data_IF_469731546945
#
_entry.id   IF_469731546945
#
_cell.length_a   1.000
_cell.length_b   1.000
_cell.length_c   1.000
_cell.angle_alpha   90.00
_cell.angle_beta   90.00
_cell.angle_gamma   90.00
#
_symmetry.space_group_name_H-M   'P 1'
#
loop_
_entity.id
_entity.type
_entity.pdbx_description
1 polymer ?
#
# COMPACT_ATOMS: atom_id res chain seq x y z
N UNK A 1 -2.74 -10.87 -22.31
CA UNK A 1 -3.60 -11.79 -21.43
C UNK A 1 -4.71 -11.54 -22.01
N UNK A 2 -5.26 -13.15 -22.38
CA UNK A 2 -6.81 -13.17 -22.62
C UNK A 2 -7.88 -13.50 -21.42
N UNK A 3 -8.99 -13.16 -21.73
CA UNK A 3 -10.16 -12.44 -20.60
C UNK A 3 -10.55 -13.74 -20.39
N UNK A 4 -10.68 -14.09 -18.97
CA UNK A 4 -10.86 -15.58 -18.41
C UNK A 4 -12.46 -14.85 -18.60
N UNK A 5 -12.93 -16.47 -19.13
CA UNK A 5 -14.93 -16.95 -19.03
C UNK A 5 -15.39 -16.76 -17.67
N UNK A 6 -16.40 -16.19 -17.74
CA UNK A 6 -17.35 -16.00 -16.75
C UNK A 6 -17.44 -17.71 -15.74
N UNK A 7 -17.54 -18.51 -16.27
CA UNK A 7 -17.65 -19.99 -15.64
C UNK A 7 -16.34 -19.91 -14.57
N UNK A 8 -15.40 -19.69 -14.58
CA UNK A 8 -14.14 -19.72 -13.98
C UNK A 8 -14.47 -19.05 -12.99
N UNK A 9 -15.18 -17.72 -12.94
CA UNK A 9 -14.79 -16.84 -11.55
C UNK A 9 -16.17 -17.61 -10.61
N UNK A 10 -17.27 -17.76 -11.16
CA UNK A 10 -17.97 -18.77 -10.81
C UNK A 10 -17.82 -19.97 -9.62
N UNK A 11 -16.73 -20.42 -10.83
CA UNK A 11 -16.42 -21.65 -10.08
C UNK A 11 -15.29 -21.32 -8.78
N UNK A 12 -14.51 -20.08 -8.90
CA UNK A 12 -13.73 -19.80 -8.29
C UNK A 12 -14.45 -19.31 -6.67
N UNK A 13 -15.36 -18.44 -7.36
CA UNK A 13 -16.51 -18.53 -5.96
C UNK A 13 -16.81 -19.06 -5.00
N UNK A 14 -17.33 -20.59 -5.72
CA UNK A 14 -17.86 -21.90 -5.56
C UNK A 14 -16.62 -22.14 -4.30
N UNK A 15 -15.79 -22.37 -4.79
CA UNK A 15 -14.68 -22.65 -3.85
C UNK A 15 -14.12 -21.96 -2.77
N UNK A 16 -14.19 -20.91 -3.11
CA UNK A 16 -13.19 -19.91 -1.91
C UNK A 16 -14.36 -20.21 -0.75
N UNK A 17 -15.70 -20.43 -1.21
CA UNK A 17 -17.17 -20.37 -0.66
C UNK A 17 -16.47 -22.05 1.04
N UNK A 18 -16.20 -22.55 -0.33
CA UNK A 18 -15.94 -23.95 0.56
C UNK A 18 -14.98 -23.94 1.44
N UNK A 19 -13.76 -23.39 1.03
CA UNK A 19 -13.06 -22.95 1.71
C UNK A 19 -12.94 -21.95 2.85
N UNK A 20 -13.69 -21.06 3.00
CA UNK A 20 -13.99 -20.43 4.37
C UNK A 20 -14.89 -21.31 4.93
N UNK A 21 -16.09 -21.90 4.65
CA UNK A 21 -16.57 -22.90 5.17
C UNK A 21 -16.08 -23.89 6.43
N UNK A 22 -14.74 -24.53 5.72
CA UNK A 22 -14.05 -25.31 6.13
C UNK A 22 -13.00 -24.66 7.66
N UNK A 23 -12.41 -23.19 7.23
CA UNK A 23 -11.53 -22.49 7.68
C UNK A 23 -12.60 -21.94 9.15
N UNK A 24 -13.85 -21.68 8.77
CA UNK A 24 -14.53 -21.60 10.49
C UNK A 24 -15.04 -22.41 11.27
N UNK A 25 -15.23 -23.68 10.18
CA UNK A 25 -15.43 -25.07 11.19
C UNK A 25 -14.11 -25.22 12.41
N UNK A 26 -12.72 -25.07 11.70
CA UNK A 26 -11.93 -25.48 12.01
C UNK A 26 -10.96 -24.73 13.34
N UNK A 27 -11.27 -23.26 12.81
CA UNK A 27 -11.03 -22.49 13.60
C UNK A 27 -12.05 -21.98 15.10
N UNK A 28 -11.74 -22.71 15.84
CA UNK A 28 -12.82 -22.34 16.78
C UNK A 28 -13.49 -21.19 17.33
N UNK A 29 -14.43 -20.86 17.17
CA UNK A 29 -14.92 -19.65 17.05
C UNK A 29 -15.62 -18.81 18.80
N UNK A 30 -14.61 -18.56 19.06
CA UNK A 30 -14.23 -17.98 20.07
C UNK A 30 -12.78 -17.37 20.18
N UNK A 31 -12.39 -16.82 19.09
CA UNK A 31 -11.20 -15.78 19.40
C UNK A 31 -11.59 -14.58 19.95
N UNK A 32 -11.58 -14.48 21.43
CA UNK A 32 -11.75 -13.71 21.96
C UNK A 32 -10.95 -12.30 21.32
N UNK A 33 -11.81 -11.18 20.89
CA UNK A 33 -11.08 -10.45 20.23
C UNK A 33 -9.74 -8.91 20.90
N UNK A 34 -10.13 -8.95 22.42
CA UNK A 34 -9.14 -8.77 23.85
C UNK A 34 -7.59 -10.00 23.87
N UNK A 35 -8.35 -11.31 23.59
CA UNK A 35 -6.83 -12.20 23.48
C UNK A 35 -5.98 -11.92 21.89
N UNK A 36 -6.61 -11.63 21.14
CA UNK A 36 -5.70 -11.82 19.55
C UNK A 36 -5.44 -9.98 19.91
N UNK A 37 -5.78 -9.03 20.47
CA UNK A 37 -5.21 -7.22 20.37
C UNK A 37 -4.00 -7.77 21.57
N UNK A 38 -4.41 -8.89 22.69
CA UNK A 38 -3.25 -8.67 23.87
C UNK A 38 -2.11 -9.39 23.21
N UNK A 39 -2.44 -10.88 22.48
CA UNK A 39 -1.28 -11.42 21.98
C UNK A 39 -0.42 -11.00 20.53
N UNK A 40 -1.37 -9.61 19.91
CA UNK A 40 -0.63 -8.81 18.62
C UNK A 40 0.15 -7.49 19.74
N UNK A 41 -0.42 -6.54 20.93
CA UNK A 41 0.22 -6.24 21.67
C UNK A 41 1.68 -6.99 22.10
N UNK A 42 1.44 -7.92 22.46
CA UNK A 42 2.86 -8.36 23.34
C UNK A 42 3.94 -8.86 22.05
N UNK A 43 3.56 -9.40 20.82
CA UNK A 43 4.67 -9.18 19.87
C UNK A 43 5.27 -8.09 19.87
N UNK A 44 4.52 -6.70 19.82
CA UNK A 44 5.63 -5.65 19.65
C UNK A 44 6.96 -5.25 20.41
N UNK A 45 6.07 -5.66 22.02
CA UNK A 45 6.95 -5.02 23.32
C UNK A 45 8.00 -6.50 22.95
N UNK A 46 8.11 -7.56 23.06
CA UNK A 46 8.80 -8.98 23.24
C UNK A 46 10.41 -8.27 22.58
N UNK A 47 10.75 -8.06 21.52
CA UNK A 47 12.15 -7.28 20.47
C UNK A 47 11.88 -6.04 21.36
N UNK A 48 11.57 -5.43 22.08
CA UNK A 48 11.83 -3.81 22.20
C UNK A 48 12.08 -4.22 23.95
N UNK A 49 11.64 -5.22 24.76
CA UNK A 49 11.34 -5.41 26.31
C UNK A 49 13.07 -6.26 26.23
N UNK A 50 13.54 -7.38 25.29
CA UNK A 50 14.78 -7.93 25.47
C UNK A 50 15.80 -6.78 24.53
N UNK A 51 15.68 -5.85 23.75
CA UNK A 51 16.68 -4.61 23.30
C UNK A 51 17.05 -4.05 25.02
N UNK A 52 15.93 -2.96 25.01
CA UNK A 52 15.94 -2.31 26.49
C UNK A 52 16.60 -3.13 27.89
N UNK A 53 16.82 -4.56 27.87
CA UNK A 53 17.42 -5.17 28.71
C UNK A 53 18.84 -5.25 28.73
N UNK A 54 18.82 -6.20 27.50
CA UNK A 54 19.85 -7.20 27.02
C UNK A 54 21.23 -6.06 26.50
N UNK A 55 20.71 -4.77 25.66
CA UNK A 55 21.72 -4.05 25.04
C UNK A 55 22.25 -3.50 26.53
N UNK A 56 21.58 -2.13 27.84
CA UNK A 56 22.54 -2.32 28.24
C UNK A 56 23.55 -2.96 29.42
N UNK A 57 22.54 -4.19 29.80
CA UNK A 57 23.67 -5.84 30.14
C UNK A 57 24.70 -5.66 29.38
N UNK A 58 24.98 -6.12 28.36
CA UNK A 58 25.57 -6.33 26.84
C UNK A 58 27.05 -5.21 26.92
N UNK A 59 26.40 -3.67 26.81
CA UNK A 59 27.79 -2.74 27.62
C UNK A 59 27.72 -2.84 28.90
N UNK A 60 27.37 -3.32 30.07
CA UNK A 60 28.10 -3.30 30.69
C UNK A 60 29.10 -4.46 31.12
N UNK A 61 28.83 -5.52 30.47
CA UNK A 61 29.43 -6.92 30.57
C UNK A 61 30.88 -5.99 29.92
N UNK A 62 30.14 -5.72 28.41
CA UNK A 62 31.63 -5.71 27.34
C UNK A 62 32.22 -4.78 28.39
N UNK A 63 32.16 -3.28 28.73
CA UNK A 63 32.91 -2.48 29.68
C UNK A 63 33.67 -3.13 30.52
N UNK A 64 33.12 -4.13 31.35
CA UNK A 64 33.77 -4.88 32.56
C UNK A 64 34.89 -5.92 32.61
N UNK A 65 34.36 -6.88 31.33
CA UNK A 65 35.56 -7.30 30.88
C UNK A 65 36.45 -6.98 29.58
N UNK A 66 36.23 -6.17 28.73
CA UNK A 66 36.59 -6.00 27.85
C UNK A 66 37.51 -4.56 27.28
N UNK A 67 37.11 -3.40 28.20
CA UNK A 67 37.07 -2.50 28.58
C UNK A 67 36.38 -1.14 27.29
N UNK A 68 36.24 0.01 27.43
CA UNK A 68 35.50 0.89 26.99
C UNK A 68 34.79 0.61 25.48
N UNK A 69 36.30 0.62 24.51
CA UNK A 69 36.36 0.05 23.61
C UNK A 69 35.08 -0.90 23.06
N UNK A 70 35.16 -2.26 23.55
CA UNK A 70 34.05 -3.06 23.17
C UNK A 70 32.79 -2.60 23.71
N UNK A 71 33.07 -1.57 24.67
CA UNK A 71 31.37 -1.60 24.80
C UNK A 71 31.00 -0.36 24.19
N UNK A 72 31.48 0.64 23.61
CA UNK A 72 31.14 1.60 22.80
C UNK A 72 30.86 0.65 21.20
N UNK A 73 31.53 -0.43 20.76
CA UNK A 73 31.13 -0.90 19.46
C UNK A 73 29.78 -2.04 19.60
N UNK A 74 29.19 -2.42 20.90
CA UNK A 74 28.36 -2.93 21.17
C UNK A 74 27.09 -1.94 21.09
N UNK A 75 27.55 -0.67 21.64
CA UNK A 75 26.43 0.57 21.58
C UNK A 75 26.22 0.65 20.19
N UNK A 76 26.96 0.59 19.47
CA UNK A 76 26.93 1.49 17.94
C UNK A 76 25.23 0.24 16.86
N UNK A 77 25.42 -1.01 17.42
CA UNK A 77 24.87 -1.91 16.69
C UNK A 77 23.30 -1.18 16.45
N UNK A 78 22.86 -1.61 15.82
CA UNK A 78 21.73 -0.71 15.16
C UNK A 78 20.28 -1.81 15.55
N UNK A 79 19.24 -1.27 16.45
CA UNK A 79 18.13 -1.75 16.97
C UNK A 79 17.10 -2.29 15.90
N UNK A 80 16.60 -3.10 16.02
CA UNK A 80 15.93 -3.77 15.05
C UNK A 80 14.51 -3.47 14.50
N UNK A 81 14.19 -2.35 15.64
CA UNK A 81 13.03 -0.52 15.10
C UNK A 81 13.75 0.29 14.25
N UNK A 82 15.14 0.80 14.60
CA UNK A 82 15.93 1.58 13.50
C UNK A 82 16.02 1.00 12.64
N UNK A 83 16.23 -0.60 11.98
CA UNK A 83 16.65 -0.67 11.15
C UNK A 83 15.19 -0.87 9.90
N UNK A 84 14.38 -1.24 10.59
CA UNK A 84 13.06 -1.30 10.03
C UNK A 84 12.39 0.11 9.96
N UNK A 85 12.68 0.85 10.41
CA UNK A 85 12.86 2.33 9.92
C UNK A 85 13.08 3.14 9.09
N UNK A 86 14.48 2.83 8.94
CA UNK A 86 15.56 2.97 8.18
C UNK A 86 15.31 2.59 6.67
N UNK A 87 14.75 1.06 6.55
CA UNK A 87 14.29 0.57 5.56
C UNK A 87 12.78 1.53 4.74
N UNK A 88 11.98 1.85 5.31
CA UNK A 88 11.12 2.08 5.09
C UNK A 88 11.19 3.73 4.82
N UNK A 89 11.90 4.70 5.25
CA UNK A 89 12.49 5.51 4.95
C UNK A 89 13.12 5.54 3.45
N UNK A 90 14.32 4.61 3.72
CA UNK A 90 15.20 4.23 2.28
C UNK A 90 14.39 4.07 1.01
N UNK A 91 13.08 3.30 1.21
CA UNK A 91 12.10 2.87 -0.05
C UNK A 91 11.45 4.31 0.16
N UNK A 92 10.91 4.59 1.05
CA UNK A 92 10.52 5.94 0.74
C UNK A 92 10.82 6.98 -0.21
N UNK A 93 11.89 7.26 0.29
CA UNK A 93 13.37 7.67 -0.63
C UNK A 93 13.00 7.94 -1.98
N UNK A 94 13.50 6.73 -2.21
CA UNK A 94 14.02 5.95 -3.73
C UNK A 94 12.64 5.77 -4.13
N UNK A 95 11.56 5.81 -3.94
CA UNK A 95 9.85 6.05 -4.44
C UNK A 95 10.26 6.81 -5.10
N UNK A 96 10.30 8.43 -4.28
CA UNK A 96 9.68 9.51 -4.46
C UNK A 96 11.01 9.95 -5.92
N UNK A 97 11.90 9.90 -5.30
CA UNK A 97 13.19 9.98 -6.50
C UNK A 97 13.00 9.07 -8.07
N UNK A 98 12.47 8.43 -7.79
CA UNK A 98 11.77 7.41 -9.07
C UNK A 98 10.95 8.00 -9.55
N UNK A 99 9.81 8.80 -8.89
CA UNK A 99 8.44 9.71 -9.56
C UNK A 99 9.04 10.80 -9.69
N UNK A 100 9.69 11.43 -9.19
CA UNK A 100 10.64 12.81 -10.08
C UNK A 100 11.31 12.76 -11.12
N UNK A 101 12.64 11.33 -11.49
CA UNK A 101 13.09 11.64 -12.40
C UNK A 101 12.24 11.18 -13.48
N UNK A 102 11.14 9.91 -13.41
CA UNK A 102 9.80 9.94 -14.36
C UNK A 102 9.09 11.26 -14.48
N UNK A 103 8.95 12.24 -13.70
CA UNK A 103 8.25 13.05 -13.82
C UNK A 103 9.03 14.31 -14.97
N UNK A 104 9.78 13.80 -14.80
CA UNK A 104 11.05 15.02 -14.93
C UNK A 104 11.40 14.29 -17.01
N UNK A 105 11.21 13.47 -17.12
CA UNK A 105 11.62 12.81 -18.27
C UNK A 105 10.20 12.60 -19.18
N UNK A 106 9.07 13.03 -18.76
CA UNK A 106 7.65 13.18 -19.48
C UNK A 106 7.74 14.01 -19.88
N UNK A 107 7.20 14.08 -21.33
CA UNK A 107 7.27 15.23 -22.11
C UNK A 107 5.98 16.04 -22.02
N UNK A 108 4.85 15.80 -20.52
CA UNK A 108 4.60 16.54 -19.69
C UNK A 108 5.08 17.74 -18.97
N UNK A 109 6.65 17.68 -18.30
CA UNK A 109 7.01 18.74 -17.84
C UNK A 109 7.47 19.97 -17.95
N UNK A 110 6.34 20.48 -17.22
CA UNK A 110 6.66 21.83 -17.37
C UNK A 110 7.39 22.20 -15.81
N UNK A 111 8.60 22.71 -16.37
CA UNK A 111 9.75 23.36 -15.08
C UNK A 111 9.36 24.11 -14.46
N UNK A 112 8.22 24.93 -14.47
CA UNK A 112 7.73 26.18 -13.53
C UNK A 112 6.28 25.88 -12.74
N UNK A 113 6.49 23.95 -13.08
CA UNK A 113 4.96 23.39 -11.80
C UNK A 113 4.02 24.06 -12.24
N UNK A 114 3.53 24.98 -13.22
CA UNK A 114 2.07 25.65 -13.62
C UNK A 114 0.74 24.93 -13.60
N UNK A 115 1.09 23.77 -14.36
CA UNK A 115 -0.12 22.70 -14.08
C UNK A 115 -0.30 22.25 -12.81
N UNK A 116 0.43 22.56 -11.84
CA UNK A 116 -0.22 22.09 -10.18
C UNK A 116 -0.62 23.09 -10.32
N UNK A 117 -0.79 24.38 -10.18
CA UNK A 117 -0.92 25.58 -9.21
C UNK A 117 -2.36 25.37 -10.63
N UNK A 118 -2.54 25.58 -12.01
CA UNK A 118 -3.62 25.66 -12.33
C UNK A 118 -4.14 24.33 -13.50
N UNK A 119 -4.71 23.23 -12.92
CA UNK A 119 -5.01 22.11 -13.52
C UNK A 119 -5.84 22.65 -15.05
N UNK A 120 -6.34 23.23 -15.18
CA UNK A 120 -6.85 24.11 -16.08
C UNK A 120 -6.35 24.80 -17.05
N UNK A 121 -4.70 25.16 -16.90
CA UNK A 121 -4.27 26.22 -17.67
C UNK A 121 -3.95 25.63 -18.81
N UNK A 122 -4.54 24.39 -19.17
CA UNK A 122 -4.12 24.40 -20.72
C UNK A 122 -4.63 25.31 -21.63
N UNK A 123 -3.81 25.38 -22.57
CA UNK A 123 -4.20 26.73 -23.68
C UNK A 123 -5.33 25.88 -24.65
N UNK A 124 -5.76 24.86 -24.42
CA UNK A 124 -6.74 23.75 -25.50
C UNK A 124 -8.18 23.66 -25.08
N UNK A 125 -8.41 24.62 -23.70
CA UNK A 125 -9.83 24.26 -23.30
C UNK A 125 -10.86 25.13 -24.33
N UNK A 126 -10.45 26.65 -25.06
CA UNK A 126 -10.71 27.02 -26.11
C UNK A 126 -11.26 26.50 -27.81
N UNK A 127 -10.14 25.15 -27.07
CA UNK A 127 -10.47 24.48 -28.66
C UNK A 127 -11.48 23.69 -28.22
N UNK A 128 -11.84 22.80 -27.51
CA UNK A 128 -13.07 22.22 -26.91
C UNK A 128 -13.82 22.80 -27.57
N UNK A 129 -14.60 22.69 -29.28
CA UNK A 129 -15.89 23.43 -29.18
C UNK A 129 -16.40 22.80 -28.76
N UNK A 130 -17.82 23.50 -27.83
CA UNK A 130 -18.54 22.59 -27.21
C UNK A 130 -19.28 21.59 -28.26
N UNK A 131 -19.35 20.21 -27.49
CA UNK A 131 -19.96 18.50 -28.08
C UNK A 131 -21.43 18.90 -29.19
N UNK A 132 -21.34 18.96 -30.14
CA UNK A 132 -22.09 19.54 -30.85
C UNK A 132 -23.85 19.22 -30.70
N UNK A 133 -24.96 19.72 -30.53
CA UNK A 133 -26.12 19.14 -29.87
C UNK A 133 -26.49 17.44 -30.01
N UNK A 134 -26.42 17.00 -31.36
CA UNK A 134 -26.25 15.53 -31.85
C UNK A 134 -25.27 14.66 -31.06
N UNK A 135 -24.10 15.15 -30.29
CA UNK A 135 -23.12 14.50 -29.62
C UNK A 135 -23.72 14.66 -27.95
N UNK A 136 -24.10 15.66 -27.69
CA UNK A 136 -25.20 15.48 -26.64
C UNK A 136 -26.08 15.19 -26.15
N UNK A 137 -27.05 14.45 -27.19
CA UNK A 137 -27.97 13.93 -27.07
C UNK A 137 -27.65 12.82 -26.92
N UNK A 138 -26.73 12.11 -27.44
CA UNK A 138 -25.92 10.85 -28.02
C UNK A 138 -25.15 10.42 -26.45
N UNK A 139 -24.74 11.11 -25.80
CA UNK A 139 -24.19 11.39 -24.44
C UNK A 139 -25.72 11.40 -23.38
N UNK A 140 -26.60 12.36 -23.46
CA UNK A 140 -27.70 12.10 -22.80
C UNK A 140 -28.54 11.00 -22.49
N UNK A 141 -28.64 10.22 -24.12
CA UNK A 141 -28.90 9.14 -24.13
C UNK A 141 -28.12 7.77 -23.26
N UNK A 142 -27.06 8.01 -23.42
CA UNK A 142 -25.80 7.06 -23.44
C UNK A 142 -26.10 6.79 -21.33
N UNK A 143 -26.46 8.31 -20.93
CA UNK A 143 -26.49 8.30 -19.55
C UNK A 143 -28.17 7.87 -18.70
N UNK A 144 -28.66 8.62 -19.78
CA UNK A 144 -30.33 8.30 -19.43
C UNK A 144 -30.82 6.94 -19.45
N UNK A 145 -30.21 5.99 -20.14
CA UNK A 145 -30.55 4.34 -19.80
C UNK A 145 -30.19 4.15 -18.72
N UNK A 146 -31.15 4.03 -17.71
CA UNK A 146 -31.10 3.39 -16.20
C UNK A 146 -31.44 2.05 -16.46
N UNK A 147 -31.57 1.52 -17.32
CA UNK A 147 -31.51 0.06 -17.51
C UNK A 147 -30.45 -0.79 -18.67
N UNK A 148 -29.68 -0.83 -18.01
CA UNK A 148 -28.40 -2.33 -18.56
C UNK A 148 -30.00 -3.23 -19.50
N UNK A 149 -30.77 -2.99 -20.25
CA UNK A 149 -31.23 -4.38 -20.99
C UNK A 149 -30.26 -4.60 -22.14
N UNK A 150 -29.76 -6.02 -21.71
CA UNK A 150 -29.18 -7.02 -22.64
C UNK A 150 -30.17 -7.37 -23.81
N UNK A 151 -29.58 -7.07 -24.82
CA UNK A 151 -30.13 -7.85 -26.03
C UNK A 151 -28.96 -8.74 -26.72
N UNK A 152 -28.05 -9.31 -26.35
CA UNK A 152 -27.61 -10.58 -27.02
C UNK A 152 -28.43 -11.16 -27.95
N UNK A 153 -27.96 -11.10 -29.37
CA UNK A 153 -28.52 -12.03 -30.28
C UNK A 153 -29.96 -12.64 -30.43
N UNK A 154 -31.29 -12.32 -30.61
CA UNK A 154 -31.54 -13.73 -32.21
C UNK A 154 -31.93 -12.91 -32.86
#
# INVERSE_FOLDING_TARGET
>A
MQPKPLDFFKNKLGELNRSRKNITKHSGANVNENATLAACRSMGENHTIAEKLLLPSAIILGKRMLGDTSAKLIGIVPLSNNTVQRLITDMADNIEETLLVRLRMSDMYDPDDSWIRNPFSCQEIEKIHGFREDEQDQLVDLFSCGAIKVQLNQ
#
